data_IF_088790105123
#
_entry.id   IF_088790105123
#
_cell.length_a   1.000
_cell.length_b   1.000
_cell.length_c   1.000
_cell.angle_alpha   90.00
_cell.angle_beta   90.00
_cell.angle_gamma   90.00
#
_symmetry.space_group_name_H-M   'P 1'
#
loop_
_entity.id
_entity.type
_entity.pdbx_description
1 polymer ?
#
# COMPACT_ATOMS: atom_id res chain seq x y z
N UNK A 1 22.83 -22.65 -11.14
CA UNK A 1 21.79 -22.24 -11.27
C UNK A 1 20.73 -23.14 -10.12
N UNK A 2 19.86 -22.44 -9.39
CA UNK A 2 19.52 -23.81 -8.33
C UNK A 2 18.07 -23.67 -8.92
N UNK A 3 17.48 -24.84 -8.41
CA UNK A 3 15.94 -25.17 -8.84
C UNK A 3 15.25 -25.23 -7.52
N UNK A 4 13.89 -25.28 -8.11
CA UNK A 4 13.06 -25.18 -6.70
C UNK A 4 11.90 -26.12 -7.11
N UNK A 5 11.12 -27.62 -6.45
CA UNK A 5 9.80 -27.69 -6.98
C UNK A 5 8.73 -27.49 -6.14
N UNK A 6 7.95 -26.95 -7.26
CA UNK A 6 6.39 -26.37 -6.39
C UNK A 6 6.10 -27.71 -5.62
N UNK A 7 5.29 -26.88 -4.13
CA UNK A 7 4.62 -27.73 -3.32
C UNK A 7 3.47 -27.36 -3.40
N UNK A 8 2.47 -28.04 -2.78
CA UNK A 8 0.85 -27.95 -2.89
C UNK A 8 0.92 -26.53 -2.03
N UNK A 9 0.20 -25.28 -2.04
CA UNK A 9 0.02 -24.04 -1.81
C UNK A 9 1.15 -23.20 -2.05
N UNK A 10 2.27 -23.52 -2.96
CA UNK A 10 3.15 -22.50 -3.16
C UNK A 10 2.30 -21.75 -4.76
N UNK A 11 2.74 -20.22 -4.86
CA UNK A 11 2.94 -19.50 -5.39
C UNK A 11 4.05 -19.15 -6.11
N UNK A 12 3.94 -18.54 -7.65
CA UNK A 12 5.67 -17.94 -7.98
C UNK A 12 6.42 -16.95 -6.95
N UNK A 13 4.74 -16.15 -6.45
CA UNK A 13 5.26 -15.25 -5.71
C UNK A 13 5.96 -15.29 -4.40
N UNK A 14 5.11 -16.58 -3.86
CA UNK A 14 5.68 -17.22 -2.27
C UNK A 14 7.22 -17.55 -2.37
N UNK A 15 7.21 -19.10 -3.77
CA UNK A 15 8.67 -19.15 -3.95
C UNK A 15 9.66 -17.96 -4.27
N UNK A 16 9.73 -16.94 -5.03
CA UNK A 16 10.36 -15.74 -5.33
C UNK A 16 10.98 -15.47 -4.47
N UNK A 17 9.97 -14.97 -3.19
CA UNK A 17 10.06 -14.51 -2.29
C UNK A 17 10.98 -15.23 -1.35
N UNK A 18 10.52 -16.07 -1.00
CA UNK A 18 12.12 -17.03 0.13
C UNK A 18 12.78 -17.12 -0.39
N UNK A 19 13.30 -17.24 -1.69
CA UNK A 19 14.61 -17.00 -2.65
C UNK A 19 15.21 -15.37 -2.90
N UNK A 20 14.12 -14.26 -2.67
CA UNK A 20 15.20 -13.30 -2.47
C UNK A 20 14.88 -12.90 -3.99
N UNK A 21 14.10 -13.42 -4.92
CA UNK A 21 13.61 -12.56 -6.08
C UNK A 21 12.52 -12.28 -6.54
N UNK A 22 12.35 -11.72 -7.25
CA UNK A 22 10.57 -11.07 -7.76
C UNK A 22 10.19 -12.18 -8.56
N UNK A 23 8.93 -12.60 -8.62
CA UNK A 23 8.28 -13.09 -9.24
C UNK A 23 8.05 -13.07 -10.85
N UNK A 24 8.56 -12.19 -11.49
CA UNK A 24 8.58 -11.64 -12.84
C UNK A 24 9.74 -12.48 -13.26
N UNK A 25 10.79 -12.20 -12.66
CA UNK A 25 12.56 -12.88 -12.87
C UNK A 25 12.50 -14.38 -13.00
N UNK A 26 11.52 -15.12 -12.31
CA UNK A 26 11.32 -16.41 -12.15
C UNK A 26 10.52 -16.65 -13.22
N UNK A 27 9.28 -16.15 -13.35
CA UNK A 27 8.63 -16.42 -14.77
C UNK A 27 9.50 -16.09 -16.06
N UNK A 28 10.20 -15.39 -16.07
CA UNK A 28 11.19 -14.95 -17.54
C UNK A 28 11.66 -16.15 -17.69
N UNK A 29 12.76 -16.67 -16.82
CA UNK A 29 13.23 -17.63 -17.25
C UNK A 29 12.87 -19.03 -17.06
N UNK A 30 11.30 -19.21 -16.91
CA UNK A 30 11.02 -20.13 -17.10
C UNK A 30 10.40 -20.35 -17.92
N UNK A 31 9.73 -19.03 -18.59
CA UNK A 31 8.96 -18.93 -19.90
C UNK A 31 7.62 -19.02 -19.52
N UNK A 32 7.13 -18.67 -18.15
CA UNK A 32 6.16 -18.62 -17.76
C UNK A 32 4.96 -17.13 -18.32
N UNK A 33 4.18 -18.07 -19.29
CA UNK A 33 3.51 -17.10 -19.56
C UNK A 33 2.33 -16.58 -18.67
N UNK A 34 1.60 -17.45 -18.38
CA UNK A 34 1.06 -17.23 -16.52
C UNK A 34 1.53 -17.72 -15.25
N UNK A 35 1.86 -16.49 -14.78
CA UNK A 35 2.57 -16.64 -13.41
C UNK A 35 1.39 -17.56 -11.68
N UNK A 36 0.60 -17.50 -12.24
CA UNK A 36 -0.42 -18.63 -11.29
C UNK A 36 -0.79 -19.39 -11.59
N UNK A 37 -0.29 -20.26 -12.62
CA UNK A 37 -0.47 -21.48 -13.45
C UNK A 37 0.43 -22.29 -13.15
N UNK A 38 0.75 -22.12 -11.86
CA UNK A 38 2.04 -23.37 -11.29
C UNK A 38 1.36 -24.63 -11.33
N UNK A 39 1.53 -26.12 -11.52
CA UNK A 39 1.81 -27.17 -10.96
C UNK A 39 2.40 -27.98 -10.32
N UNK A 40 1.78 -28.23 -8.99
CA UNK A 40 2.73 -29.05 -7.84
C UNK A 40 3.85 -30.23 -8.77
N UNK A 41 4.70 -30.16 -8.40
CA UNK A 41 5.90 -30.76 -9.00
C UNK A 41 6.38 -30.03 -10.40
N UNK A 42 6.18 -28.87 -9.93
CA UNK A 42 6.93 -28.35 -11.55
C UNK A 42 8.08 -28.39 -11.57
N UNK A 43 9.43 -28.01 -11.83
CA UNK A 43 10.83 -27.90 -11.67
C UNK A 43 10.75 -26.29 -12.19
N UNK A 44 11.22 -25.59 -11.29
CA UNK A 44 11.37 -23.73 -11.38
C UNK A 44 13.00 -23.69 -11.01
N UNK A 45 13.16 -23.11 -12.26
CA UNK A 45 14.73 -22.41 -12.52
C UNK A 45 14.52 -21.06 -11.64
N UNK A 46 15.44 -20.98 -10.94
CA UNK A 46 15.93 -19.55 -9.74
C UNK A 46 17.29 -19.45 -10.33
N UNK A 47 17.17 -18.03 -10.21
CA UNK A 47 18.39 -17.27 -10.26
C UNK A 47 19.67 -17.63 -9.23
N UNK A 48 21.17 -17.35 -9.56
CA UNK A 48 21.83 -17.92 -8.70
C UNK A 48 22.16 -16.48 -8.00
N UNK A 49 22.42 -16.52 -6.79
CA UNK A 49 22.68 -15.18 -5.89
C UNK A 49 23.44 -13.97 -6.71
N UNK A 50 22.31 -12.76 -6.50
CA UNK A 50 22.23 -11.37 -7.20
C UNK A 50 23.40 -10.81 -6.79
N UNK A 51 24.64 -10.45 -7.52
CA UNK A 51 24.96 -9.39 -7.27
C UNK A 51 24.40 -8.34 -7.91
N UNK A 52 23.75 -7.45 -7.10
CA UNK A 52 22.39 -7.19 -6.68
C UNK A 52 21.96 -5.98 -7.87
N UNK A 53 21.51 -5.98 -8.76
CA UNK A 53 20.53 -5.33 -9.09
C UNK A 53 18.96 -5.85 -9.68
N UNK A 54 17.73 -5.04 -8.95
CA UNK A 54 16.40 -5.28 -9.62
C UNK A 54 16.02 -3.68 -10.35
N UNK A 55 14.99 -4.36 -11.35
CA UNK A 55 14.19 -2.76 -11.62
C UNK A 55 13.19 -2.45 -11.71
N UNK A 56 12.65 -1.43 -11.50
CA UNK A 56 11.49 -0.80 -10.20
C UNK A 56 10.05 -1.18 -10.58
N UNK A 57 9.85 -1.55 -9.63
CA UNK A 57 8.15 -1.57 -9.22
C UNK A 57 7.70 -0.28 -9.11
N UNK A 58 6.78 0.04 -8.99
CA UNK A 58 5.79 1.24 -8.32
C UNK A 58 6.87 1.52 -7.26
N UNK A 59 6.98 3.52 -6.98
CA UNK A 59 7.96 4.03 -6.40
C UNK A 59 8.59 3.15 -5.14
N UNK A 60 9.84 2.66 -4.89
CA UNK A 60 10.36 2.27 -4.11
C UNK A 60 9.70 2.68 -2.91
N UNK A 61 9.72 1.88 -1.62
CA UNK A 61 9.12 2.21 -0.17
C UNK A 61 11.32 2.32 0.09
N UNK A 62 10.94 3.88 0.92
CA UNK A 62 12.36 4.22 1.85
C UNK A 62 11.74 3.52 3.08
N UNK A 63 12.75 2.65 3.46
CA UNK A 63 12.59 2.90 4.94
C UNK A 63 13.63 3.87 5.36
N UNK A 64 12.68 4.57 6.59
CA UNK A 64 13.23 5.79 6.87
C UNK A 64 13.15 5.12 9.04
N UNK A 65 13.97 6.22 9.46
CA UNK A 65 13.97 6.21 10.89
C UNK A 65 12.81 7.10 11.81
N UNK A 66 12.30 6.72 12.45
CA UNK A 66 11.16 7.13 13.15
C UNK A 66 11.67 8.44 13.91
N UNK A 67 10.75 9.78 13.56
CA UNK A 67 10.65 10.64 14.68
C UNK A 67 9.01 10.50 15.64
N UNK A 68 8.97 10.77 16.51
CA UNK A 68 7.49 10.35 17.95
C UNK A 68 7.09 12.19 17.03
N UNK A 69 5.89 11.84 17.29
CA UNK A 69 5.06 13.01 17.13
C UNK A 69 4.12 12.86 18.49
N UNK A 70 4.43 14.38 19.02
CA UNK A 70 4.05 15.70 19.70
C UNK A 70 2.58 14.90 20.11
N UNK A 71 1.70 14.50 21.60
CA UNK A 71 0.86 14.34 22.11
C UNK A 71 0.08 15.98 21.33
N UNK A 72 -1.75 15.62 20.99
CA UNK A 72 -2.92 16.05 20.70
C UNK A 72 -4.11 14.92 20.64
N UNK A 73 -4.59 14.48 21.59
CA UNK A 73 -5.67 13.95 21.41
C UNK A 73 -6.76 14.22 21.18
N UNK A 74 -8.15 13.88 20.56
CA UNK A 74 -9.25 13.99 20.87
C UNK A 74 -10.12 12.80 21.38
N UNK A 75 -10.56 12.62 22.22
CA UNK A 75 -11.29 11.33 22.52
C UNK A 75 -12.52 11.47 22.09
N UNK A 76 -12.85 11.01 20.69
CA UNK A 76 -14.41 10.77 20.43
C UNK A 76 -14.51 9.73 21.18
N UNK A 77 -15.84 9.52 21.63
CA UNK A 77 -16.77 8.78 22.65
C UNK A 77 -16.85 7.36 21.75
N UNK A 78 -16.48 6.22 21.74
CA UNK A 78 -16.82 5.28 21.37
C UNK A 78 -18.38 4.92 20.85
N UNK A 79 -18.92 4.17 19.40
CA UNK A 79 -20.06 4.46 19.40
C UNK A 79 -20.14 2.71 19.16
N UNK A 80 -21.69 2.58 19.93
CA UNK A 80 -21.98 0.68 19.82
C UNK A 80 -21.66 0.69 18.19
N UNK A 81 -20.86 -0.61 17.54
CA UNK A 81 -20.58 -0.88 16.51
C UNK A 81 -19.55 -0.59 15.80
N UNK A 82 -18.63 1.02 16.40
CA UNK A 82 -17.57 0.59 15.92
C UNK A 82 -16.16 -0.43 16.12
N UNK A 83 -15.62 -0.53 15.49
CA UNK A 83 -14.03 -1.12 15.91
C UNK A 83 -13.26 -0.32 16.51
N UNK A 84 -13.12 -1.54 17.79
CA UNK A 84 -12.21 -1.14 19.06
C UNK A 84 -10.56 -0.81 18.83
N UNK A 85 -10.36 -0.64 20.10
CA UNK A 85 -8.66 -0.21 19.73
C UNK A 85 -8.04 -1.59 20.29
N UNK A 86 -9.30 -2.37 20.27
CA UNK A 86 -8.52 -4.29 20.70
C UNK A 86 -8.48 -5.05 19.38
N UNK A 87 -9.43 -4.48 18.52
CA UNK A 87 -9.68 -5.16 17.20
C UNK A 87 -8.99 -4.38 15.71
N UNK A 88 -9.00 -3.13 16.59
CA UNK A 88 -7.72 -2.01 15.60
C UNK A 88 -6.22 -2.85 15.87
N UNK A 89 -6.03 -3.45 17.05
CA UNK A 89 -4.35 -3.70 17.62
C UNK A 89 -4.75 -5.00 16.72
N UNK A 90 -5.40 -5.95 16.49
CA UNK A 90 -5.39 -7.34 16.00
C UNK A 90 -5.28 -7.04 14.61
N UNK A 91 -5.61 -6.15 13.89
CA UNK A 91 -6.00 -5.84 12.79
C UNK A 91 -4.90 -4.90 11.82
N UNK A 92 -4.08 -4.81 12.83
CA UNK A 92 -2.87 -3.71 12.42
C UNK A 92 -1.57 -3.43 13.49
N UNK A 93 -0.94 -4.89 14.01
CA UNK A 93 -0.24 -5.27 15.16
C UNK A 93 1.18 -4.38 14.84
N UNK A 94 1.06 -3.73 13.56
CA UNK A 94 2.57 -2.96 13.41
C UNK A 94 2.30 -1.71 13.55
N UNK A 95 1.25 -1.35 14.04
CA UNK A 95 0.55 0.44 13.68
C UNK A 95 1.09 1.13 15.23
N UNK A 96 1.24 0.29 15.99
CA UNK A 96 1.39 0.73 17.36
C UNK A 96 0.75 2.19 18.19
N UNK A 97 1.28 2.97 18.60
CA UNK A 97 0.70 4.42 18.90
C UNK A 97 0.08 5.03 17.91
N UNK A 98 0.29 4.56 16.95
CA UNK A 98 -0.67 5.19 15.42
C UNK A 98 -2.30 5.05 15.59
N UNK A 99 -2.43 4.12 16.12
CA UNK A 99 -4.01 3.33 16.23
C UNK A 99 -4.30 4.53 17.04
N UNK A 100 -3.93 5.13 17.80
CA UNK A 100 -4.75 6.14 19.02
C UNK A 100 -5.29 7.72 17.61
N UNK A 101 -4.35 7.74 17.21
CA UNK A 101 -4.65 8.78 16.11
C UNK A 101 -5.41 8.51 15.03
N UNK A 102 -5.67 7.62 14.46
CA UNK A 102 -6.53 7.38 13.49
C UNK A 102 -7.81 6.04 13.59
N UNK A 103 -7.68 5.76 14.87
CA UNK A 103 -9.18 5.08 15.33
C UNK A 103 -10.35 5.42 14.99
N UNK A 104 -10.62 6.79 15.15
CA UNK A 104 -11.75 7.82 15.71
C UNK A 104 -12.01 7.83 13.78
N UNK A 105 -11.24 8.78 13.20
CA UNK A 105 -11.18 9.34 11.94
C UNK A 105 -11.58 7.94 11.01
N UNK A 106 -11.25 6.51 11.32
CA UNK A 106 -11.03 5.84 10.46
C UNK A 106 -12.91 5.34 10.86
N UNK A 107 -13.56 5.21 11.94
CA UNK A 107 -14.81 4.54 12.35
C UNK A 107 -16.02 6.38 12.10
N UNK A 108 -15.09 7.31 11.94
CA UNK A 108 -15.90 7.95 11.38
C UNK A 108 -16.52 8.29 9.96
N UNK A 109 -15.03 7.82 9.10
CA UNK A 109 -15.51 7.47 7.56
C UNK A 109 -15.84 5.97 7.45
N UNK A 110 -15.77 5.17 8.01
CA UNK A 110 -16.86 3.77 7.84
C UNK A 110 -18.41 3.99 8.30
N UNK A 111 -18.74 5.08 9.00
CA UNK A 111 -19.76 5.43 9.12
C UNK A 111 -21.05 5.98 8.09
N UNK A 112 -20.06 7.26 7.56
CA UNK A 112 -20.17 8.21 6.81
C UNK A 112 -20.40 7.77 5.25
N UNK A 113 -19.74 6.68 4.90
CA UNK A 113 -19.64 5.64 4.12
C UNK A 113 -20.25 4.32 3.81
N UNK A 114 -21.33 4.42 4.83
CA UNK A 114 -21.81 2.73 5.31
C UNK A 114 -21.19 1.28 5.22
N UNK A 115 -19.53 1.73 5.52
CA UNK A 115 -18.75 0.47 5.38
C UNK A 115 -19.33 0.07 6.86
N UNK A 116 -20.28 -1.13 6.81
CA UNK A 116 -21.09 -1.16 8.45
C UNK A 116 -21.63 -2.30 9.32
N UNK A 117 -21.27 -3.61 7.64
CA UNK A 117 -20.94 -4.63 7.98
C UNK A 117 -19.54 -4.74 8.59
N UNK A 118 -19.33 -5.98 9.47
CA UNK A 118 -18.06 -6.73 9.70
C UNK A 118 -17.19 -7.08 7.99
N UNK A 119 -18.31 -7.82 7.66
CA UNK A 119 -17.32 -7.74 6.03
C UNK A 119 -17.00 -6.87 4.79
N UNK A 120 -17.71 -6.05 5.31
CA UNK A 120 -16.92 -4.29 4.20
C UNK A 120 -16.17 -3.36 5.52
N UNK A 121 -16.59 -3.69 6.70
CA UNK A 121 -15.12 -2.93 7.57
C UNK A 121 -13.84 -3.95 7.47
N UNK A 122 -13.68 -4.87 7.44
CA UNK A 122 -12.47 -6.31 7.06
C UNK A 122 -11.98 -6.49 5.60
N UNK A 123 -12.84 -5.80 4.44
CA UNK A 123 -12.21 -5.56 3.28
C UNK A 123 -11.28 -4.29 3.24
N UNK A 124 -12.07 -3.65 3.68
CA UNK A 124 -11.81 -1.95 3.75
C UNK A 124 -10.29 -1.57 4.87
N UNK A 125 -10.52 -2.19 5.90
CA UNK A 125 -9.50 -2.07 6.83
C UNK A 125 -8.21 -2.50 5.91
N UNK A 126 -8.33 -3.99 5.46
CA UNK A 126 -7.02 -4.42 4.69
C UNK A 126 -6.49 -4.01 3.96
N UNK A 127 -7.45 -3.01 2.96
CA UNK A 127 -6.61 -2.26 1.79
C UNK A 127 -5.89 -1.66 2.84
N UNK A 128 -6.87 -0.83 3.62
CA UNK A 128 -5.84 0.53 4.48
C UNK A 128 -4.11 0.02 4.78
N UNK A 129 -4.76 -0.84 5.72
CA UNK A 129 -3.35 -1.94 6.22
C UNK A 129 -2.01 -2.19 5.13
N UNK A 130 -2.52 -2.22 4.06
CA UNK A 130 -1.06 -2.62 3.25
C UNK A 130 -0.93 -1.30 2.57
N UNK A 131 -1.79 -0.38 2.25
CA UNK A 131 -1.28 0.80 1.47
C UNK A 131 -0.46 1.41 2.33
N UNK A 132 -1.20 1.91 3.13
CA UNK A 132 -0.40 2.65 4.87
C UNK A 132 0.77 1.98 5.24
N UNK A 133 0.62 0.35 4.82
CA UNK A 133 1.76 -0.14 5.58
C UNK A 133 1.39 -0.42 7.32
N UNK A 134 0.25 -0.33 7.60
CA UNK A 134 -0.71 -0.26 8.76
C UNK A 134 -0.41 0.31 9.73
N UNK A 135 -0.84 2.04 8.94
CA UNK A 135 -0.70 3.41 9.18
C UNK A 135 0.53 4.09 9.89
N UNK A 136 1.74 3.25 9.37
CA UNK A 136 2.97 4.09 9.52
C UNK A 136 3.06 4.89 7.94
N UNK A 137 2.70 4.95 6.96
CA UNK A 137 2.92 5.59 6.04
C UNK A 137 1.75 6.51 5.34
N UNK A 138 1.62 7.57 5.67
CA UNK A 138 0.24 8.44 5.17
C UNK A 138 0.88 9.53 4.40
N UNK A 139 1.76 9.61 3.89
CA UNK A 139 2.59 10.52 2.98
C UNK A 139 4.42 10.33 2.82
N UNK A 140 4.32 10.32 1.10
CA UNK A 140 6.08 9.62 0.85
C UNK A 140 7.27 11.00 1.65
N UNK A 141 8.17 10.32 1.84
CA UNK A 141 8.75 11.35 2.12
C UNK A 141 10.11 11.70 1.31
N UNK A 142 10.29 10.62 0.62
CA UNK A 142 11.27 11.24 -0.52
C UNK A 142 12.03 12.01 -0.60
N UNK A 143 12.97 11.44 1.33
CA UNK A 143 14.36 11.57 1.56
C UNK A 143 15.47 10.68 1.47
N UNK A 144 16.15 10.45 0.47
CA UNK A 144 17.29 9.45 0.01
C UNK A 144 18.43 9.92 0.60
N UNK A 145 19.48 9.17 0.71
CA UNK A 145 20.76 9.18 0.11
C UNK A 145 21.01 9.09 -0.75
N UNK A 146 22.29 9.87 -1.66
CA UNK A 146 22.80 9.30 -3.37
C UNK A 146 23.10 8.06 -3.11
N UNK A 147 23.14 6.92 -2.57
CA UNK A 147 23.78 5.55 -2.50
C UNK A 147 22.10 5.32 -2.43
N UNK A 148 20.98 5.68 -2.07
CA UNK A 148 19.80 4.34 -2.13
C UNK A 148 19.31 4.77 -3.39
N UNK A 149 19.26 6.18 -3.50
CA UNK A 149 18.60 6.43 -5.12
C UNK A 149 19.27 5.60 -5.89
N UNK A 150 20.38 5.51 -5.91
CA UNK A 150 20.95 4.95 -7.28
C UNK A 150 20.61 3.46 -7.06
N UNK A 151 20.65 2.81 -6.17
CA UNK A 151 20.25 1.62 -5.57
C UNK A 151 18.63 1.41 -6.36
N UNK A 152 17.60 2.34 -6.05
CA UNK A 152 16.30 2.09 -5.72
C UNK A 152 15.99 2.50 -7.54
N UNK A 153 16.53 3.82 -8.05
CA UNK A 153 16.33 4.12 -9.57
C UNK A 153 17.44 3.88 -10.34
N UNK A 154 17.94 3.22 -10.18
CA UNK A 154 19.30 2.91 -10.75
C UNK A 154 19.80 3.89 -12.71
N UNK A 155 18.05 3.40 -13.69
CA UNK A 155 18.42 4.09 -14.81
C UNK A 155 17.92 6.04 -14.79
N UNK A 156 17.77 6.32 -13.89
CA UNK A 156 17.90 7.60 -13.43
C UNK A 156 18.96 8.29 -12.48
N UNK A 157 19.61 7.50 -11.67
CA UNK A 157 20.71 7.80 -11.16
C UNK A 157 21.80 6.96 -11.39
N UNK A 158 21.99 6.95 -12.08
CA UNK A 158 23.72 6.06 -13.48
C UNK A 158 24.37 6.37 -12.17
N UNK A 159 24.92 7.73 -12.07
CA UNK A 159 26.21 8.22 -11.45
C UNK A 159 25.94 8.93 -10.29
N UNK A 160 27.08 8.78 -9.41
CA UNK A 160 26.99 9.59 -8.03
C UNK A 160 26.61 11.25 -8.25
N UNK A 161 27.28 11.80 -8.90
CA UNK A 161 26.73 13.25 -9.13
C UNK A 161 25.60 13.43 -9.29
N UNK A 162 24.35 12.47 -10.55
CA UNK A 162 23.59 12.82 -10.48
C UNK A 162 22.53 12.42 -9.09
N UNK A 163 22.81 11.61 -8.57
CA UNK A 163 22.31 11.40 -7.69
C UNK A 163 22.43 12.08 -6.45
N UNK A 164 23.47 12.50 -6.10
CA UNK A 164 24.11 13.68 -4.88
C UNK A 164 23.24 15.03 -5.28
N UNK A 165 22.96 15.53 -6.25
CA UNK A 165 21.50 16.70 -6.73
C UNK A 165 20.21 16.84 -6.12
N UNK A 166 20.12 15.11 -5.82
CA UNK A 166 18.81 14.73 -5.39
C UNK A 166 18.81 14.47 -4.00
N UNK A 167 19.98 14.04 -3.32
CA UNK A 167 20.23 13.39 -2.16
C UNK A 167 19.91 13.85 -0.94
N UNK A 168 18.73 13.70 -0.13
CA UNK A 168 18.41 14.30 0.74
C UNK A 168 17.76 15.82 0.61
N UNK A 169 17.39 15.74 -0.52
CA UNK A 169 16.35 16.80 -0.86
C UNK A 169 14.63 16.44 -1.55
N UNK A 170 14.04 16.05 -0.86
CA UNK A 170 12.43 15.23 -1.15
C UNK A 170 12.16 16.15 -2.18
N UNK A 171 11.41 17.65 -2.33
CA UNK A 171 11.26 18.34 -2.96
C UNK A 171 11.38 18.53 -4.76
N UNK A 172 13.04 18.56 -5.25
CA UNK A 172 13.49 18.19 -6.14
C UNK A 172 13.62 16.61 -6.75
N UNK A 173 13.66 15.91 -5.69
CA UNK A 173 13.60 14.09 -6.10
C UNK A 173 12.00 14.20 -7.00
N UNK A 174 11.12 14.30 -6.12
CA UNK A 174 9.47 14.34 -6.17
C UNK A 174 9.26 15.17 -7.80
N UNK A 175 9.87 16.23 -7.74
CA UNK A 175 9.45 17.17 -8.87
C UNK A 175 10.45 16.40 -10.35
N UNK A 176 11.48 16.15 -10.29
CA UNK A 176 12.49 15.19 -10.93
C UNK A 176 12.24 13.58 -11.38
N UNK A 177 11.14 12.88 -10.36
CA UNK A 177 10.28 11.22 -10.08
C UNK A 177 9.18 11.59 -11.28
N UNK A 178 8.30 12.35 -11.04
CA UNK A 178 7.14 12.75 -10.64
C UNK A 178 6.56 13.62 -12.19
N UNK A 179 7.69 14.38 -12.93
CA UNK A 179 7.49 15.43 -13.76
C UNK A 179 6.46 14.80 -15.17
N UNK A 180 6.15 15.39 -15.77
CA UNK A 180 5.12 14.83 -17.11
C UNK A 180 4.19 13.43 -17.07
N UNK A 181 3.98 13.27 -15.54
CA UNK A 181 3.28 12.26 -15.18
C UNK A 181 1.60 12.41 -14.75
N UNK A 182 0.28 12.00 -15.66
CA UNK A 182 -0.75 11.83 -14.96
C UNK A 182 -1.39 13.65 -14.50
N UNK A 183 -1.27 14.74 -15.73
CA UNK A 183 -1.30 16.10 -14.95
C UNK A 183 -0.56 16.55 -14.83
N UNK A 184 0.75 16.26 -14.01
CA UNK A 184 2.05 16.81 -13.31
C UNK A 184 2.41 18.04 -14.51
N UNK A 185 2.67 18.74 -14.26
CA UNK A 185 3.85 19.57 -15.54
C UNK A 185 5.24 18.75 -15.40
N UNK A 186 6.17 20.10 -16.03
CA UNK A 186 7.70 19.64 -15.78
C UNK A 186 8.06 19.81 -14.33
N UNK A 187 9.25 19.57 -14.15
CA UNK A 187 10.43 19.68 -13.07
C UNK A 187 10.01 20.77 -12.47
N UNK A 188 9.79 21.80 -13.01
CA UNK A 188 9.84 23.40 -12.93
C UNK A 188 8.03 23.64 -12.41
N UNK A 189 7.58 22.61 -12.40
CA UNK A 189 6.41 23.26 -11.87
C UNK A 189 5.91 23.33 -10.77
N UNK A 190 6.78 22.25 -9.90
CA UNK A 190 6.59 22.06 -8.68
C UNK A 190 5.16 20.61 -8.47
N UNK A 191 4.69 20.38 -9.47
CA UNK A 191 3.74 19.50 -9.32
C UNK A 191 4.22 17.95 -8.84
N UNK A 192 5.43 17.50 -9.05
CA UNK A 192 6.05 16.38 -8.46
C UNK A 192 5.86 16.61 -6.82
N UNK A 193 6.04 17.51 -6.09
CA UNK A 193 6.43 17.51 -4.88
C UNK A 193 4.79 17.93 -4.51
N UNK A 194 4.31 18.84 -5.18
CA UNK A 194 2.77 18.94 -4.48
C UNK A 194 1.88 17.97 -4.59
N UNK A 195 2.01 17.10 -5.42
CA UNK A 195 1.20 16.02 -5.52
C UNK A 195 1.79 14.69 -5.26
N UNK A 196 2.99 14.45 -4.60
CA UNK A 196 3.45 13.65 -4.08
C UNK A 196 2.50 12.33 -3.17
N UNK A 197 2.73 10.97 -3.46
CA UNK A 197 2.31 10.39 -2.46
C UNK A 197 1.33 11.13 -0.74
N UNK A 198 0.10 10.68 -0.79
CA UNK A 198 -0.61 11.28 0.27
C UNK A 198 -1.75 10.08 0.80
N UNK A 199 -2.21 10.36 2.37
CA UNK A 199 -3.43 9.61 2.21
C UNK A 199 -3.02 7.86 2.76
N UNK A 200 -4.02 7.48 3.09
CA UNK A 200 -4.29 5.87 3.39
C UNK A 200 -4.41 5.20 2.53
N UNK A 201 -4.72 5.70 1.26
CA UNK A 201 -4.74 4.90 -0.58
C UNK A 201 -3.68 5.45 -1.33
N UNK A 202 -2.92 6.17 -1.09
CA UNK A 202 -1.52 6.45 -1.37
C UNK A 202 -2.26 7.47 -3.06
N UNK A 203 -2.75 8.29 -2.64
CA UNK A 203 -3.25 9.48 -3.92
C UNK A 203 -1.75 10.02 -4.14
N UNK A 204 -1.46 10.39 -5.59
CA UNK A 204 -0.45 10.80 -5.98
C UNK A 204 -0.49 11.43 -7.73
N UNK A 205 -0.19 11.76 -8.09
CA UNK A 205 -0.21 12.99 -9.34
C UNK A 205 -1.24 13.63 -9.65
N UNK A 206 -1.14 14.94 -10.06
CA UNK A 206 -2.57 15.85 -10.27
C UNK A 206 -3.92 15.40 -10.34
N UNK A 207 -3.70 14.67 -11.38
CA UNK A 207 -4.63 14.12 -12.16
C UNK A 207 -5.92 13.65 -10.98
N UNK A 208 -5.03 12.25 -10.35
CA UNK A 208 -5.78 11.93 -8.99
C UNK A 208 -6.22 12.80 -7.99
N UNK A 209 -5.62 13.89 -7.66
CA UNK A 209 -5.54 14.18 -7.02
C UNK A 209 -6.80 15.30 -7.16
N UNK A 210 -7.12 16.16 -8.23
CA UNK A 210 -8.36 16.56 -8.90
C UNK A 210 -9.66 15.54 -8.93
N UNK A 211 -9.43 14.09 -9.37
CA UNK A 211 -10.23 13.25 -9.28
C UNK A 211 -11.28 13.13 -7.82
N UNK A 212 -9.85 13.43 -7.02
CA UNK A 212 -10.09 12.95 -5.01
C UNK A 212 -10.95 14.18 -4.39
N UNK A 213 -10.84 15.34 -5.49
CA UNK A 213 -11.66 16.68 -4.97
C UNK A 213 -9.73 17.37 -3.99
N UNK A 214 -9.19 17.51 -4.37
CA UNK A 214 -7.64 17.98 -3.58
C UNK A 214 -6.99 18.25 -4.11
N UNK A 215 -6.88 19.03 -5.30
CA UNK A 215 -6.14 19.83 -6.41
C UNK A 215 -5.66 20.85 -5.69
N UNK A 216 -6.39 21.88 -5.33
CA UNK A 216 -6.41 22.99 -4.50
C UNK A 216 -6.01 22.67 -3.31
N UNK A 217 -5.75 22.06 -2.72
CA UNK A 217 -5.10 21.61 -1.18
C UNK A 217 -4.15 20.22 -0.72
N UNK A 218 -3.29 19.88 -1.67
CA UNK A 218 -3.34 18.57 -1.65
C UNK A 218 -2.69 18.10 0.07
N UNK A 219 -1.78 18.66 0.52
CA UNK A 219 -1.62 18.29 2.03
C UNK A 219 -2.52 18.42 2.46
N UNK A 220 -4.07 18.59 2.68
CA UNK A 220 -5.32 17.81 3.82
C UNK A 220 -5.40 16.36 3.67
N UNK A 221 -4.45 15.74 2.62
CA UNK A 221 -4.49 14.30 2.87
C UNK A 221 -3.27 13.89 3.72
N UNK A 222 -2.75 14.63 4.57
CA UNK A 222 -1.96 14.01 5.33
C UNK A 222 -2.54 14.57 6.82
N UNK A 223 -3.65 15.42 6.88
CA UNK A 223 -4.40 14.84 8.28
C UNK A 223 -5.54 13.22 8.40
N UNK A 224 -5.35 12.97 9.73
CA UNK A 224 -5.95 11.88 9.48
C UNK A 224 -7.03 11.70 9.62
N UNK A 225 -8.05 12.93 9.75
CA UNK A 225 -9.68 12.81 9.45
C UNK A 225 -10.20 12.97 8.10
N UNK A 226 -9.21 14.04 6.98
CA UNK A 226 -9.45 13.74 6.03
C UNK A 226 -8.96 12.68 5.00
N UNK A 227 -7.85 12.06 5.44
CA UNK A 227 -7.21 10.61 4.78
C UNK A 227 -8.23 9.74 4.83
N UNK A 228 -9.03 9.70 6.32
CA UNK A 228 -9.73 8.34 6.16
C UNK A 228 -11.04 8.86 5.72
N UNK A 229 -12.04 9.71 5.26
CA UNK A 229 -12.77 10.49 5.11
C UNK A 229 -12.37 10.13 3.24
N UNK A 230 -11.16 10.98 2.57
CA UNK A 230 -10.90 10.17 1.42
C UNK A 230 -10.86 8.68 0.96
N UNK A 231 -10.37 8.10 2.00
CA UNK A 231 -10.35 6.62 1.34
C UNK A 231 -12.23 5.80 1.79
N UNK A 232 -12.80 6.23 2.92
CA UNK A 232 -14.18 6.17 2.71
C UNK A 232 -14.62 6.64 1.23
N UNK A 233 -14.87 8.16 1.41
CA UNK A 233 -15.29 8.05 -0.23
C UNK A 233 -14.93 7.59 -1.50
N UNK A 234 -13.40 7.19 -1.75
CA UNK A 234 -13.27 6.27 -2.62
C UNK A 234 -13.66 5.10 -2.69
N UNK A 235 -13.88 4.57 -1.72
CA UNK A 235 -14.56 3.28 -1.72
C UNK A 235 -16.08 3.23 -1.58
N UNK A 236 -17.14 4.28 -1.43
CA UNK A 236 -18.47 4.47 -1.63
C UNK A 236 -18.14 4.67 -3.18
N UNK A 237 -17.59 5.32 -4.06
CA UNK A 237 -17.54 6.39 -5.30
C UNK A 237 -17.58 4.65 -6.27
N UNK A 238 -16.66 3.80 -5.74
CA UNK A 238 -15.97 2.86 -6.55
C UNK A 238 -16.87 1.22 -6.17
N UNK A 239 -18.43 1.80 -5.74
CA UNK A 239 -18.99 0.77 -5.13
C UNK A 239 -18.58 -0.38 -4.46
N UNK A 240 -17.60 -0.51 -3.85
CA UNK A 240 -16.78 -0.76 -3.15
C UNK A 240 -17.90 -1.79 -2.23
N UNK A 241 -18.67 -1.55 -1.50
CA UNK A 241 -19.77 -1.88 -0.61
C UNK A 241 -20.65 -3.14 -1.18
N UNK A 242 -21.56 -2.90 -2.44
CA UNK A 242 -21.85 -3.73 -2.76
C UNK A 242 -21.03 -5.26 -2.97
N UNK A 243 -19.60 -4.74 -3.33
CA UNK A 243 -18.89 -6.38 -3.57
C UNK A 243 -18.42 -6.94 -2.27
N UNK A 244 -18.62 -6.52 -1.42
CA UNK A 244 -18.21 -6.52 0.06
C UNK A 244 -19.25 -7.43 1.07
N UNK A 245 -20.65 -7.33 0.91
CA UNK A 245 -21.72 -7.91 1.97
C UNK A 245 -21.73 -9.03 1.99
N UNK A 246 -20.58 -9.71 2.01
CA UNK A 246 -20.40 -11.37 2.52
C UNK A 246 -18.73 -11.44 2.76
N UNK A 247 -18.39 -12.83 3.40
CA UNK A 247 -17.01 -13.32 3.67
C UNK A 247 -16.75 -13.24 1.79
N UNK A 248 -15.47 -12.81 1.21
CA UNK A 248 -15.21 -12.66 0.38
C UNK A 248 -14.04 -14.28 0.04
N UNK A 249 -14.06 -15.03 -0.65
CA UNK A 249 -13.25 -15.64 -1.53
C UNK A 249 -11.80 -14.81 -2.19
N UNK A 250 -11.03 -15.75 -2.24
CA UNK A 250 -9.46 -15.34 -2.98
C UNK A 250 -9.86 -14.32 -4.14
N UNK A 251 -10.77 -14.98 -5.47
CA UNK A 251 -10.67 -14.47 -6.33
C UNK A 251 -11.40 -12.56 -6.09
N UNK A 252 -12.41 -12.87 -5.51
CA UNK A 252 -13.46 -11.94 -5.52
C UNK A 252 -12.62 -10.66 -4.67
N UNK A 253 -12.03 -11.04 -3.04
CA UNK A 253 -11.50 -9.97 -2.80
C UNK A 253 -9.96 -9.35 -3.45
N UNK A 254 -9.64 -10.34 -4.74
CA UNK A 254 -8.86 -9.67 -5.64
C UNK A 254 -9.01 -8.67 -6.93
N UNK A 255 -10.12 -9.13 -6.76
CA UNK A 255 -11.17 -8.33 -7.60
C UNK A 255 -11.08 -6.80 -6.89
N UNK A 256 -11.46 -6.19 -5.78
CA UNK A 256 -11.61 -5.77 -5.24
C UNK A 256 -10.57 -4.90 -5.19
N UNK A 257 -9.30 -5.82 -4.53
CA UNK A 257 -7.77 -5.16 -4.56
C UNK A 257 -7.38 -4.34 -5.77
N UNK A 258 -7.75 -5.34 -7.19
CA UNK A 258 -7.60 -4.23 -8.58
C UNK A 258 -8.21 -3.25 -8.49
N UNK A 259 -9.73 -3.09 -8.24
CA UNK A 259 -9.83 -1.42 -8.08
C UNK A 259 -9.38 -0.78 -6.91
N UNK A 260 -8.93 -0.78 -5.72
CA UNK A 260 -8.17 0.34 -5.39
C UNK A 260 -6.76 0.01 -5.59
N UNK A 261 -5.77 -0.77 -6.46
CA UNK A 261 -4.24 -0.75 -6.78
C UNK A 261 -4.38 -0.21 -8.06
N UNK A 262 -5.19 -0.88 -8.78
CA UNK A 262 -4.99 -0.72 -10.13
C UNK A 262 -4.24 -2.00 -10.72
N UNK A 263 -4.49 -2.68 -9.74
CA UNK A 263 -3.92 -4.45 -9.84
C UNK A 263 -3.68 -5.23 -8.70
N UNK A 264 -2.75 -6.31 -8.83
CA UNK A 264 -2.98 -7.32 -8.06
C UNK A 264 -1.51 -7.29 -7.39
N UNK A 265 -0.94 -6.58 -7.32
CA UNK A 265 0.41 -6.69 -6.53
C UNK A 265 0.49 -6.79 -4.82
N UNK A 266 0.80 -7.70 -4.37
CA UNK A 266 0.40 -7.48 -2.73
C UNK A 266 -0.52 -9.18 -2.80
N UNK A 267 -1.01 -9.42 -3.56
CA UNK A 267 -1.91 -9.85 -3.09
C UNK A 267 -2.58 -10.98 -2.03
N UNK A 268 -1.05 -11.60 -1.81
CA UNK A 268 -1.01 -12.43 -0.36
C UNK A 268 -1.26 -11.85 0.51
N UNK A 269 -0.37 -10.81 0.86
CA UNK A 269 -0.13 -9.73 1.73
C UNK A 269 -1.52 -9.48 1.94
N UNK A 270 -2.40 -8.76 0.85
CA UNK A 270 -3.67 -7.93 1.33
C UNK A 270 -4.64 -9.54 1.30
N UNK A 271 -4.81 -10.13 1.11
CA UNK A 271 -5.43 -11.60 1.65
C UNK A 271 -5.18 -11.56 3.18
N UNK A 272 -3.82 -11.73 3.27
CA UNK A 272 -3.96 -12.20 4.67
C UNK A 272 -4.00 -11.61 5.97
N UNK A 273 -3.97 -9.89 5.50
CA UNK A 273 -4.69 -8.97 5.81
C UNK A 273 -6.10 -9.06 5.77
N UNK A 274 -7.13 -9.36 4.89
CA UNK A 274 -8.66 -9.13 5.16
C UNK A 274 -8.58 -10.67 6.20
N UNK A 275 -7.91 -11.42 5.87
CA UNK A 275 -8.26 -12.67 6.98
C UNK A 275 -8.19 -12.40 8.03
N UNK A 276 -7.03 -11.58 8.45
CA UNK A 276 -7.14 -11.34 10.53
C UNK A 276 -7.70 -10.19 10.51
N UNK A 277 -8.71 -9.52 9.63
CA UNK A 277 -9.13 -8.52 9.88
C UNK A 277 -11.01 -8.86 9.79
N UNK A 278 -11.24 -9.96 9.41
CA UNK A 278 -12.53 -10.76 9.57
C UNK A 278 -12.43 -11.34 10.67
N UNK A 279 -11.52 -12.00 11.30
CA UNK A 279 -11.20 -12.63 12.51
C UNK A 279 -11.54 -11.94 14.08
N UNK A 280 -10.81 -10.64 13.61
CA UNK A 280 -10.44 -9.61 14.39
C UNK A 280 -11.94 -9.34 14.58
N UNK A 281 -12.93 -9.11 13.74
CA UNK A 281 -14.57 -8.74 13.58
C UNK A 281 -15.36 -9.58 14.21
N UNK A 282 -15.10 -10.80 14.40
CA UNK A 282 -15.96 -11.73 14.34
C UNK A 282 -16.13 -11.51 15.75
N UNK A 283 -18.25 -11.50 15.83
CA UNK A 283 -18.49 -11.79 17.38
C UNK A 283 -17.55 -13.12 18.30
N UNK A 284 -17.67 -12.81 19.52
CA UNK A 284 -17.11 -13.71 20.38
C UNK A 284 -18.21 -14.81 20.33
N UNK A 285 -17.63 -16.05 19.92
CA UNK A 285 -19.15 -17.04 19.93
C UNK A 285 -18.64 -16.81 21.47
N UNK A 286 -20.08 -16.64 22.37
CA UNK A 286 -20.80 -17.34 23.54
C UNK A 286 -20.60 -19.15 23.42
N UNK A 287 -19.66 -19.25 24.20
CA UNK A 287 -19.44 -21.01 24.63
C UNK A 287 -20.94 -21.18 25.16
#
# INVERSE_FOLDING_TARGET
>A
MKQHVVRRGESLSSIAGRYGFSWQEVASINGLRNPDRLRVGQSLQLPLKRDGVAEPRSSPRPTMPQREPSRGGGHATAVAGDVTDAQMRAIMPNAGTRIARYIGPLNAAMRAHDINTNERRAAFLAQISVESGELRHVEENLNYSASRLRAVWPRRFRTQEVADNYAHNPEALANYVYADRLGNGGVESGDGYRFRGRGLMQTTVRDNYRAAGFESNPDALSDPQTAADSAGRFWSQNGLNARTNAELNRTQFNSVSQTVNGGNHGSDERWSAYRRALRALQPVSSE
#
